data_IF_293680632866
#
_entry.id   IF_293680632866
#
_cell.length_a   1.000
_cell.length_b   1.000
_cell.length_c   1.000
_cell.angle_alpha   90.00
_cell.angle_beta   90.00
_cell.angle_gamma   90.00
#
_symmetry.space_group_name_H-M   'P 1'
#
loop_
_entity.id
_entity.type
_entity.pdbx_description
1 polymer ?
#
# COMPACT_ATOMS: atom_id res chain seq x y z
N UNK A 1 -14.99 -2.99 -12.97
CA UNK A 1 -13.21 -3.03 -12.36
C UNK A 1 -12.84 -4.26 -13.33
N UNK A 2 -11.26 -3.53 -13.78
CA UNK A 2 -10.64 -4.18 -15.44
C UNK A 2 -10.33 -5.37 -15.20
N UNK A 3 -11.14 -6.40 -14.98
CA UNK A 3 -10.56 -8.02 -15.18
C UNK A 3 -10.15 -8.68 -14.21
N UNK A 4 -9.72 -7.96 -13.22
CA UNK A 4 -8.57 -8.80 -11.88
C UNK A 4 -10.14 -9.27 -11.14
N UNK A 5 -10.23 -10.52 -10.79
CA UNK A 5 -10.66 -11.25 -10.02
C UNK A 5 -10.11 -10.92 -8.13
N UNK A 6 -11.02 -10.46 -7.59
CA UNK A 6 -11.05 -10.29 -7.06
C UNK A 6 -10.20 -11.13 -5.10
N UNK A 7 -10.01 -12.36 -5.74
CA UNK A 7 -9.36 -13.81 -5.13
C UNK A 7 -7.81 -13.51 -5.82
N UNK A 8 -7.65 -12.39 -6.59
CA UNK A 8 -5.95 -12.57 -6.79
C UNK A 8 -5.49 -10.89 -6.77
N UNK A 9 -6.04 -10.71 -5.62
CA UNK A 9 -5.74 -8.97 -5.53
C UNK A 9 -4.69 -9.33 -4.64
N UNK A 10 -3.28 -8.41 -4.36
CA UNK A 10 -2.53 -9.04 -3.72
C UNK A 10 -2.52 -8.50 -2.20
N UNK A 11 -2.02 -9.17 -1.15
CA UNK A 11 -1.68 -8.79 0.35
C UNK A 11 -1.66 -7.15 0.45
N UNK A 12 -1.07 -6.80 -0.21
CA UNK A 12 0.09 -5.17 -0.34
C UNK A 12 -1.49 -4.14 -0.90
N UNK A 13 -2.69 -4.33 -1.15
CA UNK A 13 -3.90 -3.96 -0.95
C UNK A 13 -4.98 -4.03 0.03
N UNK A 14 -4.20 -4.84 1.23
CA UNK A 14 -5.21 -4.67 2.61
C UNK A 14 -4.13 -4.36 3.30
N UNK A 15 -3.37 -3.70 3.70
CA UNK A 15 -2.31 -3.35 4.74
C UNK A 15 -3.36 -2.98 5.37
N UNK A 16 -2.94 -2.73 7.00
CA UNK A 16 -3.53 -2.08 7.99
C UNK A 16 -2.95 -0.50 8.30
N UNK A 17 -3.90 0.56 8.03
CA UNK A 17 -3.44 1.63 8.28
C UNK A 17 -4.41 1.86 9.09
N UNK A 18 -3.10 3.08 10.17
CA UNK A 18 -4.46 3.65 11.33
C UNK A 18 -5.10 4.51 11.13
N UNK A 19 -4.78 5.48 10.63
CA UNK A 19 -6.05 6.52 9.61
C UNK A 19 -7.05 5.66 8.88
N UNK A 20 -7.19 4.59 8.77
CA UNK A 20 -8.52 4.25 7.98
C UNK A 20 -9.19 4.28 8.95
N UNK A 21 -9.49 4.43 10.21
CA UNK A 21 -10.88 4.38 10.57
C UNK A 21 -11.31 5.67 10.62
N UNK A 22 -10.56 6.50 9.63
CA UNK A 22 -11.67 7.65 9.59
C UNK A 22 -12.37 7.56 8.05
N UNK A 23 -12.24 6.61 7.59
CA UNK A 23 -12.45 6.55 6.17
C UNK A 23 -13.73 5.44 6.49
N UNK A 24 -15.32 5.95 5.81
CA UNK A 24 -16.34 5.12 5.86
C UNK A 24 -16.66 3.84 4.36
N UNK A 25 -15.15 4.14 3.84
CA UNK A 25 -15.37 3.23 2.76
C UNK A 25 -13.56 2.01 3.25
N UNK A 26 -14.42 0.76 2.56
CA UNK A 26 -13.25 -0.56 3.16
C UNK A 26 -11.63 -0.20 2.21
N UNK A 27 -10.94 -0.29 3.25
CA UNK A 27 -9.24 -0.67 2.88
C UNK A 27 -9.00 -0.34 1.65
N UNK A 28 -8.86 -1.62 1.25
CA UNK A 28 -8.75 -2.42 0.16
C UNK A 28 -9.22 -1.83 -1.19
N UNK A 29 -10.45 -0.91 -1.21
CA UNK A 29 -11.05 -0.10 -2.24
C UNK A 29 -9.88 0.86 -2.84
N UNK A 30 -9.41 1.84 -2.36
CA UNK A 30 -8.78 2.97 -2.50
C UNK A 30 -7.01 2.44 -2.81
N UNK A 31 -6.79 1.44 -1.80
CA UNK A 31 -5.23 0.90 -1.61
C UNK A 31 -5.17 0.43 -3.13
N UNK A 32 -6.35 -0.72 -3.57
CA UNK A 32 -6.22 -0.76 -4.99
C UNK A 32 -5.81 -0.16 -6.35
N UNK A 33 -7.27 0.85 -6.06
CA UNK A 33 -7.21 1.53 -6.88
C UNK A 33 -5.89 2.88 -7.24
N UNK A 34 -5.38 3.04 -5.99
CA UNK A 34 -3.63 3.72 -5.61
C UNK A 34 -2.80 2.59 -6.97
N UNK A 35 -2.79 1.05 -6.54
CA UNK A 35 -1.58 0.53 -7.21
C UNK A 35 -1.77 0.16 -8.92
N UNK A 36 -3.09 0.21 -8.59
CA UNK A 36 -3.78 -0.17 -10.52
C UNK A 36 -3.28 1.14 -11.16
N UNK A 37 -3.83 2.19 -10.81
CA UNK A 37 -3.59 3.32 -11.63
C UNK A 37 -2.38 4.18 -11.43
N UNK A 38 -1.99 4.00 -10.88
CA UNK A 38 -0.35 5.01 -10.33
C UNK A 38 0.88 4.02 -9.99
N UNK A 39 1.02 2.81 -9.71
CA UNK A 39 1.94 1.73 -9.69
C UNK A 39 2.35 0.38 -10.32
N UNK A 40 1.21 0.17 -10.81
CA UNK A 40 0.97 -0.99 -11.72
C UNK A 40 1.62 -1.12 -13.19
N UNK A 41 1.81 0.28 -13.87
CA UNK A 41 2.22 0.64 -15.35
C UNK A 41 3.58 0.91 -14.60
N UNK A 42 3.77 0.92 -14.31
CA UNK A 42 5.01 2.21 -13.58
C UNK A 42 6.37 0.77 -14.11
N UNK A 43 7.70 1.33 -14.86
CA UNK A 43 8.40 0.35 -14.18
C UNK A 43 9.48 0.27 -13.38
N UNK A 44 10.07 -0.15 -13.14
CA UNK A 44 10.95 -0.51 -11.42
C UNK A 44 12.38 0.73 -11.77
N UNK A 45 12.03 1.33 -10.86
CA UNK A 45 12.67 2.55 -10.73
C UNK A 45 12.11 4.14 -10.98
N UNK A 46 11.26 3.60 -11.69
CA UNK A 46 10.01 4.94 -11.91
C UNK A 46 9.64 5.55 -10.86
N UNK A 47 9.61 6.99 -10.55
CA UNK A 47 9.01 7.70 -9.69
C UNK A 47 7.51 7.66 -9.48
N UNK A 48 7.16 7.01 -8.07
CA UNK A 48 5.67 7.12 -7.45
C UNK A 48 5.38 8.12 -7.10
N UNK A 49 3.99 8.69 -7.41
CA UNK A 49 3.30 10.07 -7.16
C UNK A 49 1.61 9.65 -6.33
N UNK A 50 1.34 9.43 -5.38
CA UNK A 50 0.09 9.02 -5.17
C UNK A 50 -0.85 10.38 -4.88
N UNK A 51 -2.11 10.35 -5.48
CA UNK A 51 -2.76 11.72 -5.01
C UNK A 51 -3.18 11.33 -3.73
N UNK A 52 -3.43 12.77 -3.15
CA UNK A 52 -3.57 13.04 -2.26
C UNK A 52 -5.42 12.24 -1.55
N UNK A 53 -5.45 11.12 -0.42
CA UNK A 53 -6.69 10.90 -0.40
C UNK A 53 -6.79 11.83 1.81
N UNK A 54 -7.66 12.89 0.94
CA UNK A 54 -7.60 13.43 2.58
C UNK A 54 -9.00 12.69 3.28
N UNK A 55 -8.64 13.01 4.29
CA UNK A 55 -9.70 12.45 5.25
C UNK A 55 -10.16 13.45 6.14
N UNK A 56 -11.41 13.43 7.12
CA UNK A 56 -11.67 14.22 7.52
C UNK A 56 -10.42 14.33 8.95
N UNK A 57 -10.32 16.06 9.18
CA UNK A 57 -9.60 16.24 10.24
C UNK A 57 -9.75 15.68 11.65
N UNK A 58 -9.12 15.10 12.14
CA UNK A 58 -9.31 14.98 13.76
C UNK A 58 -9.49 16.48 14.14
N UNK A 59 -10.36 16.23 16.08
CA UNK A 59 -10.32 17.30 16.27
C UNK A 59 -9.77 18.13 16.68
N UNK A 60 -8.53 17.53 16.76
CA UNK A 60 -7.34 18.53 16.92
C UNK A 60 -6.55 18.91 15.32
N UNK A 61 -7.07 19.24 14.78
CA UNK A 61 -6.56 19.71 13.61
C UNK A 61 -5.65 18.79 12.39
N UNK A 62 -5.55 17.82 12.99
CA UNK A 62 -4.38 16.86 12.44
C UNK A 62 -5.22 16.38 11.20
N UNK A 63 -4.28 16.36 9.74
CA UNK A 63 -4.82 15.94 9.18
C UNK A 63 -4.05 14.77 8.31
N UNK A 64 -4.12 13.68 8.52
CA UNK A 64 -3.24 12.32 8.38
C UNK A 64 -3.28 12.30 6.45
N UNK A 65 -2.74 12.13 6.23
CA UNK A 65 -2.45 12.06 4.37
C UNK A 65 -2.07 9.99 4.49
N UNK A 66 -3.13 9.76 4.15
CA UNK A 66 -3.30 8.13 4.13
C UNK A 66 -2.33 7.73 3.28
N UNK A 67 -2.31 8.43 1.67
CA UNK A 67 -1.27 7.92 1.23
C UNK A 67 -0.13 7.71 1.32
N UNK A 68 0.66 9.11 2.07
CA UNK A 68 1.92 9.23 2.69
C UNK A 68 2.22 7.93 3.80
N UNK A 69 1.07 7.07 4.53
CA UNK A 69 1.38 6.16 4.96
C UNK A 69 1.11 5.14 4.38
N UNK A 70 0.59 4.94 3.54
CA UNK A 70 1.08 3.61 2.67
C UNK A 70 2.01 3.68 2.27
N UNK A 71 2.66 5.00 1.55
CA UNK A 71 3.57 4.61 0.79
C UNK A 71 4.74 4.17 2.31
N UNK A 72 4.69 4.80 3.24
CA UNK A 72 5.98 4.40 4.16
C UNK A 72 5.87 2.72 4.39
N UNK A 73 4.12 1.86 4.54
CA UNK A 73 3.99 1.17 4.82
C UNK A 73 4.78 0.06 3.52
N UNK A 74 4.12 0.61 1.87
CA UNK A 74 5.10 0.18 0.79
C UNK A 74 6.93 0.07 1.30
N UNK A 75 6.98 1.03 1.55
CA UNK A 75 8.54 1.16 1.86
C UNK A 75 9.01 -0.12 2.61
N UNK A 76 8.59 0.12 3.95
CA UNK A 76 9.22 -1.08 5.06
C UNK A 76 8.86 -2.28 4.59
N UNK A 77 7.88 -2.78 3.45
CA UNK A 77 8.02 -4.05 2.73
C UNK A 77 8.97 -4.05 1.43
N UNK A 78 9.81 -3.38 1.64
CA UNK A 78 10.80 -2.67 0.39
C UNK A 78 10.27 -2.91 -0.98
N UNK A 79 9.00 -2.59 -1.32
CA UNK A 79 8.41 -2.61 -2.41
C UNK A 79 8.31 -0.94 -3.05
N UNK A 80 8.49 0.09 -2.44
CA UNK A 80 8.80 1.44 -2.85
C UNK A 80 9.84 2.04 -2.12
N UNK A 81 10.99 2.88 -2.81
CA UNK A 81 12.02 3.36 -1.64
C UNK A 81 11.77 4.77 -1.95
N UNK A 82 12.01 5.85 -0.64
CA UNK A 82 12.36 7.10 -0.44
C UNK A 82 13.39 7.00 -0.85
N UNK A 83 13.02 8.61 -1.82
CA UNK A 83 14.27 9.31 -1.86
C UNK A 83 14.39 10.45 -1.36
N UNK A 84 15.51 11.36 -1.10
CA UNK A 84 15.98 12.41 -0.28
C UNK A 84 15.11 13.68 -0.17
N UNK A 85 14.20 13.80 -1.57
CA UNK A 85 13.26 14.80 -1.62
C UNK A 85 12.09 14.59 -1.50
N UNK A 86 11.42 13.88 -0.17
CA UNK A 86 9.90 13.55 -0.07
C UNK A 86 9.54 12.58 -1.79
N UNK A 87 10.19 11.91 -2.28
CA UNK A 87 9.42 11.51 -3.55
C UNK A 87 9.76 9.97 -3.72
N UNK A 88 9.27 9.25 -4.00
CA UNK A 88 8.85 7.88 -3.94
C UNK A 88 9.53 6.80 -5.11
N UNK A 89 10.12 5.95 -4.95
CA UNK A 89 10.94 5.05 -6.38
C UNK A 89 9.99 3.33 -6.10
N UNK A 90 9.29 3.01 -7.24
CA UNK A 90 9.24 1.89 -7.19
C UNK A 90 10.79 0.96 -7.15
N UNK A 91 10.71 -0.07 -6.26
CA UNK A 91 11.99 -0.95 -5.89
C UNK A 91 11.44 -2.29 -6.57
N UNK A 92 10.37 -2.56 -6.10
CA UNK A 92 9.46 -4.37 -6.65
C UNK A 92 8.68 -4.28 -7.71
N UNK A 93 8.25 -4.84 -8.76
CA UNK A 93 6.94 -5.14 -9.12
C UNK A 93 5.87 -5.40 -8.37
N UNK A 94 4.64 -5.40 -8.17
CA UNK A 94 4.19 -6.07 -7.49
C UNK A 94 3.26 -6.96 -8.63
N UNK A 95 3.32 -8.09 -8.62
CA UNK A 95 2.46 -8.67 -9.53
C UNK A 95 0.87 -9.10 -9.17
N UNK A 96 -0.33 -8.79 -9.96
CA UNK A 96 -1.26 -9.46 -9.62
C UNK A 96 -0.95 -11.00 -10.01
N UNK A 97 -0.69 -11.76 -8.39
CA UNK A 97 -1.00 -12.83 -9.13
C UNK A 97 -2.12 -13.84 -9.74
N UNK A 98 -1.53 -15.08 -10.42
CA UNK A 98 -2.98 -15.72 -11.79
C UNK A 98 -2.93 -16.95 -10.96
N UNK A 99 -2.36 -17.13 -10.19
CA UNK A 99 -2.54 -18.56 -9.46
C UNK A 99 -2.06 -18.57 -7.87
N UNK A 100 -3.16 -19.15 -6.73
CA UNK A 100 -3.21 -18.46 -5.75
C UNK A 100 -2.27 -19.10 -4.72
N UNK A 101 -1.22 -20.02 -5.35
CA UNK A 101 -0.29 -20.68 -4.98
C UNK A 101 0.94 -19.51 -4.18
N UNK A 102 1.33 -18.76 -5.46
CA UNK A 102 1.82 -17.21 -5.74
C UNK A 102 1.74 -16.74 -4.18
N UNK A 103 0.63 -16.16 -4.76
CA UNK A 103 0.07 -15.43 -3.58
C UNK A 103 -0.38 -15.44 -2.03
N UNK A 104 -0.62 -16.72 -2.04
CA UNK A 104 -0.23 -17.40 -0.47
C UNK A 104 0.74 -17.21 0.23
N UNK A 105 2.25 -17.91 -0.97
CA UNK A 105 3.08 -17.03 -0.16
C UNK A 105 3.80 -15.95 -0.19
N UNK A 106 3.71 -15.08 -0.91
CA UNK A 106 3.79 -13.83 -0.46
C UNK A 106 2.53 -12.93 0.49
N UNK A 107 1.66 -13.33 0.31
CA UNK A 107 0.59 -13.55 1.68
C UNK A 107 1.67 -13.49 3.28
N UNK A 108 2.07 -14.61 2.80
CA UNK A 108 2.86 -15.17 4.09
C UNK A 108 4.06 -14.45 4.24
N UNK A 109 4.78 -13.92 3.62
CA UNK A 109 6.12 -12.53 3.81
C UNK A 109 5.18 -11.61 4.36
N UNK A 110 4.46 -11.22 3.44
CA UNK A 110 4.02 -10.00 3.81
C UNK A 110 3.48 -9.65 5.60
N UNK A 111 2.40 -10.85 6.14
CA UNK A 111 1.72 -11.40 7.78
C UNK A 111 3.66 -11.13 8.37
N UNK A 112 4.60 -12.08 7.93
CA UNK A 112 5.74 -11.95 8.38
C UNK A 112 6.32 -10.61 9.31
N UNK A 113 6.16 -9.76 7.76
CA UNK A 113 7.16 -8.44 8.05
C UNK A 113 5.99 -7.51 8.76
N UNK A 114 4.55 -7.59 8.81
CA UNK A 114 3.80 -7.09 9.38
C UNK A 114 3.90 -7.42 10.80
N UNK A 115 4.10 -8.13 11.16
CA UNK A 115 3.92 -8.99 12.45
C UNK A 115 5.62 -8.30 13.29
N UNK A 116 6.52 -8.60 12.12
CA UNK A 116 7.67 -8.00 12.76
C UNK A 116 8.13 -6.51 13.28
N UNK A 117 7.00 -5.85 12.15
CA UNK A 117 7.00 -4.18 12.87
C UNK A 117 6.20 -4.09 13.95
N UNK A 118 5.29 -4.83 13.75
CA UNK A 118 4.01 -5.00 15.48
C UNK A 118 4.99 -4.77 16.67
N UNK A 119 6.23 -5.45 16.54
CA UNK A 119 6.90 -6.24 17.89
C UNK A 119 7.63 -5.28 17.80
N UNK A 120 8.17 -4.14 17.20
CA UNK A 120 9.04 -3.34 17.13
C UNK A 120 8.42 -1.85 18.09
N UNK A 121 7.42 -2.04 17.87
CA UNK A 121 6.87 -0.48 19.02
C UNK A 121 7.46 -0.98 20.17
N UNK A 122 8.15 -0.35 21.00
CA UNK A 122 8.99 -0.17 22.25
C UNK A 122 8.69 1.34 22.67
#
# INVERSE_FOLDING_TARGET
MNGYHFSLIPSVCYLPLAGQVQLMTKPYIWQTRLLIDHFISLPIGAFISFPEIKIQSTLNGYTPSLSTQYLNLLAKLNIVGKTGNNTWVKKKQVSFHKRMEDGLEDDRRTLAQLKSLQRIKI
#
